data_IF_288063558824
#
_entry.id   IF_288063558824
#
_cell.length_a   1.000
_cell.length_b   1.000
_cell.length_c   1.000
_cell.angle_alpha   90.00
_cell.angle_beta   90.00
_cell.angle_gamma   90.00
#
_symmetry.space_group_name_H-M   'P 1'
#
loop_
_entity.id
_entity.type
_entity.pdbx_description
1 polymer ?
#
# COMPACT_ATOMS: atom_id res chain seq x y z
N UNK A 1 13.07 -3.83 -16.74
CA UNK A 1 11.78 -4.84 -16.83
C UNK A 1 11.30 -4.25 -18.00
N UNK A 2 11.05 -5.82 -18.73
CA UNK A 2 10.45 -5.58 -20.13
C UNK A 2 8.79 -5.12 -20.02
N UNK A 3 8.65 -4.59 -20.94
CA UNK A 3 6.94 -3.76 -21.05
C UNK A 3 6.58 -4.32 -21.06
N UNK A 4 5.84 -6.06 -20.60
CA UNK A 4 4.91 -6.94 -20.60
C UNK A 4 4.35 -6.50 -19.69
N UNK A 5 2.56 -7.25 -19.91
CA UNK A 5 1.61 -7.41 -18.74
C UNK A 5 1.94 -7.76 -17.18
N UNK A 6 1.76 -7.23 -16.16
CA UNK A 6 1.97 -7.12 -14.88
C UNK A 6 1.07 -7.75 -14.10
N UNK A 7 0.00 -7.62 -14.32
CA UNK A 7 -1.04 -8.17 -13.58
C UNK A 7 -2.39 -8.47 -14.85
N UNK A 8 -3.19 -9.46 -14.78
CA UNK A 8 -4.64 -9.96 -14.98
C UNK A 8 -5.86 -9.31 -14.49
N UNK A 9 -6.52 -8.93 -14.85
CA UNK A 9 -7.99 -8.81 -14.12
C UNK A 9 -8.67 -9.83 -13.70
N UNK A 10 -9.20 -9.26 -12.76
CA UNK A 10 -9.43 -10.09 -11.51
C UNK A 10 -8.69 -11.14 -10.98
N UNK A 11 -7.61 -10.69 -11.21
CA UNK A 11 -6.46 -11.73 -10.61
C UNK A 11 -6.26 -10.69 -8.67
N UNK A 12 -6.01 -11.37 -7.39
CA UNK A 12 -5.81 -10.63 -7.01
C UNK A 12 -4.34 -10.55 -6.69
N UNK A 13 -3.42 -9.32 -6.45
CA UNK A 13 -2.42 -8.70 -6.34
C UNK A 13 -1.95 -9.00 -4.52
N UNK A 14 -0.92 -8.78 -4.11
CA UNK A 14 -0.76 -8.70 -2.73
C UNK A 14 0.17 -7.75 -2.48
N UNK A 15 0.14 -6.89 -1.53
CA UNK A 15 0.33 -5.69 -1.41
C UNK A 15 1.21 -5.68 -0.38
N UNK A 16 2.25 -5.54 0.04
CA UNK A 16 3.37 -5.12 1.65
C UNK A 16 4.25 -4.18 1.31
N UNK A 17 4.50 -3.38 2.35
CA UNK A 17 5.40 -2.74 2.74
C UNK A 17 6.45 -3.21 2.49
N UNK A 18 7.90 -2.28 2.75
CA UNK A 18 8.97 -3.25 3.21
C UNK A 18 9.32 -3.05 4.46
N UNK A 19 10.27 -3.02 4.96
CA UNK A 19 11.10 -2.98 6.02
C UNK A 19 11.58 -1.55 6.27
N UNK A 20 11.67 -0.82 5.23
CA UNK A 20 12.28 0.54 5.25
C UNK A 20 10.90 1.51 5.54
N UNK A 21 9.54 0.93 5.73
CA UNK A 21 8.32 1.69 6.13
C UNK A 21 8.22 1.58 7.56
N UNK A 22 9.04 2.94 8.03
CA UNK A 22 8.93 2.58 9.53
C UNK A 22 6.93 2.25 10.34
N UNK A 23 7.11 1.36 11.12
CA UNK A 23 5.69 1.51 11.44
C UNK A 23 5.73 2.30 12.78
N UNK A 24 6.56 2.88 13.47
CA UNK A 24 6.80 3.85 14.53
C UNK A 24 8.25 4.38 14.23
N UNK A 25 8.34 5.76 14.73
CA UNK A 25 9.63 6.57 14.48
C UNK A 25 9.47 7.55 15.97
N UNK A 26 10.83 7.67 16.55
CA UNK A 26 10.69 8.60 17.38
C UNK A 26 11.92 9.58 17.22
N UNK A 27 11.67 11.00 17.78
CA UNK A 27 12.24 12.21 18.04
C UNK A 27 12.34 12.72 19.03
N UNK A 28 14.21 12.93 19.44
CA UNK A 28 14.14 13.82 20.66
C UNK A 28 14.43 15.38 19.77
N UNK A 29 13.95 16.41 21.05
CA UNK A 29 14.69 17.67 20.80
C UNK A 29 14.61 18.51 22.37
N UNK A 30 15.70 18.93 22.51
CA UNK A 30 16.50 19.50 23.94
C UNK A 30 16.25 20.78 23.42
N UNK A 31 15.91 21.38 24.73
CA UNK A 31 16.06 23.54 24.80
C UNK A 31 15.66 23.28 26.42
N UNK A 32 16.95 23.82 26.71
CA UNK A 32 16.86 23.99 27.83
C UNK A 32 17.50 23.12 29.14
N UNK A 33 16.35 23.23 29.69
CA UNK A 33 16.31 22.21 30.65
C UNK A 33 15.43 20.94 30.17
N UNK A 34 14.64 21.13 29.33
CA UNK A 34 13.54 20.50 28.97
C UNK A 34 13.76 19.99 27.54
N UNK A 35 13.64 18.36 27.48
CA UNK A 35 13.23 17.77 26.56
C UNK A 35 11.92 17.00 25.90
N UNK A 36 11.91 17.30 24.80
CA UNK A 36 10.45 16.68 24.11
C UNK A 36 11.12 15.15 23.69
N UNK A 37 10.19 14.27 23.82
CA UNK A 37 10.12 13.29 22.50
C UNK A 37 9.17 13.25 21.75
N UNK A 38 8.94 13.53 20.29
CA UNK A 38 8.07 12.98 19.71
C UNK A 38 8.03 11.25 18.98
N UNK A 39 6.61 10.82 19.01
CA UNK A 39 6.38 9.55 18.66
C UNK A 39 5.25 9.75 17.71
N UNK A 40 5.69 9.25 16.16
CA UNK A 40 4.82 9.27 15.21
C UNK A 40 4.47 7.66 14.69
N UNK A 41 3.53 7.32 14.58
CA UNK A 41 2.87 6.16 14.61
C UNK A 41 2.42 6.00 13.38
N UNK A 42 1.90 4.89 12.84
CA UNK A 42 0.73 4.56 11.67
C UNK A 42 0.62 3.09 11.90
N UNK A 43 -0.50 3.14 11.46
CA UNK A 43 -1.25 1.80 11.31
C UNK A 43 -1.80 1.00 9.99
N UNK A 44 -1.25 1.19 8.77
CA UNK A 44 -1.10 0.55 7.59
C UNK A 44 -0.70 1.11 6.52
N UNK A 45 -0.76 0.84 5.17
CA UNK A 45 -1.11 1.20 4.05
C UNK A 45 -2.10 1.98 3.55
N UNK A 46 -2.63 2.85 2.66
CA UNK A 46 -3.42 3.12 2.05
C UNK A 46 -3.20 2.91 0.50
N UNK A 47 -4.21 2.76 0.22
CA UNK A 47 -3.92 2.20 -1.75
C UNK A 47 -5.17 2.43 -2.50
N UNK A 48 -4.84 2.98 -3.77
CA UNK A 48 -6.27 3.25 -5.26
C UNK A 48 -5.49 3.35 -6.53
N UNK A 49 -6.29 2.70 -7.33
CA UNK A 49 -6.04 2.76 -8.34
C UNK A 49 -7.28 2.80 -9.14
N UNK A 50 -7.37 3.61 -10.57
CA UNK A 50 -8.80 2.92 -11.05
C UNK A 50 -8.83 1.60 -11.51
N UNK A 51 -10.11 1.52 -11.77
CA UNK A 51 -11.05 0.37 -11.70
C UNK A 51 -10.26 -0.78 -10.54
N UNK A 52 -10.06 -0.80 -9.83
CA UNK A 52 -9.39 -2.15 -8.77
C UNK A 52 -10.25 -1.86 -7.74
N UNK A 53 -10.60 -3.09 -7.00
CA UNK A 53 -11.11 -3.56 -5.58
C UNK A 53 -9.56 -3.37 -4.51
N UNK A 54 -10.00 -2.86 -3.23
CA UNK A 54 -8.72 -2.98 -2.52
C UNK A 54 -8.97 -3.71 -0.80
N UNK A 55 -8.65 -4.02 -0.44
CA UNK A 55 -9.27 -4.93 0.86
C UNK A 55 -7.50 -4.76 1.97
N UNK A 56 -7.47 -3.73 2.87
CA UNK A 56 -5.91 -3.72 3.11
C UNK A 56 -6.03 -2.92 4.54
N UNK A 57 -5.73 -4.21 5.53
CA UNK A 57 -5.38 -4.01 6.59
C UNK A 57 -3.82 -3.70 6.96
N UNK A 58 -2.87 -3.08 8.00
CA UNK A 58 -2.02 -3.03 8.65
C UNK A 58 -1.18 -2.93 7.04
N UNK A 59 0.26 -3.42 7.00
CA UNK A 59 1.32 -2.83 6.04
C UNK A 59 1.44 -4.04 5.06
N UNK A 60 0.21 -5.19 5.48
CA UNK A 60 0.48 -6.26 4.25
C UNK A 60 1.47 -7.51 5.09
N UNK A 61 1.59 -8.59 4.43
CA UNK A 61 2.87 -9.62 4.69
C UNK A 61 3.75 -9.99 3.38
N UNK A 62 4.65 -9.89 3.39
CA UNK A 62 6.19 -10.44 2.50
C UNK A 62 5.16 -11.70 1.81
N UNK A 63 5.24 -11.96 0.55
CA UNK A 63 4.10 -13.51 0.24
C UNK A 63 5.86 -14.07 -0.19
N UNK A 64 5.32 -15.30 0.34
CA UNK A 64 6.32 -16.63 0.66
C UNK A 64 5.97 -18.13 -0.20
N UNK A 65 6.85 -18.80 -0.78
CA UNK A 65 5.84 -19.59 -1.52
C UNK A 65 5.42 -20.41 -0.45
N UNK A 66 4.06 -21.30 -0.74
CA UNK A 66 3.43 -22.52 -0.20
C UNK A 66 2.12 -21.59 0.97
N UNK A 67 2.79 -19.76 0.96
CA UNK A 67 1.59 -19.73 1.59
C UNK A 67 0.08 -19.57 0.85
N UNK A 68 -1.09 -19.43 1.52
CA UNK A 68 -2.37 -19.78 0.74
C UNK A 68 -2.62 -18.88 0.12
N UNK A 69 -3.79 -18.93 -0.73
CA UNK A 69 -4.74 -18.10 -1.40
C UNK A 69 -5.55 -17.01 -0.87
N UNK A 70 -5.60 -15.77 -1.11
CA UNK A 70 -6.16 -14.89 0.01
C UNK A 70 -5.56 -15.07 1.60
N UNK A 71 -4.82 -15.25 1.74
CA UNK A 71 -4.14 -15.37 3.26
C UNK A 71 -3.37 -14.00 3.42
N UNK A 72 -3.49 -12.42 2.16
CA UNK A 72 -2.89 -11.67 2.42
C UNK A 72 -3.78 -10.56 3.17
N UNK A 73 -2.85 -9.93 4.49
CA UNK A 73 -4.35 -8.72 5.28
C UNK A 73 -4.37 -7.53 3.89
N UNK A 74 -3.58 -7.44 2.92
CA UNK A 74 -3.50 -6.61 2.19
C UNK A 74 -3.38 -6.86 0.27
N UNK A 75 -4.55 -6.58 -0.27
CA UNK A 75 -4.78 -7.04 -1.28
C UNK A 75 -5.49 -5.73 -2.02
N UNK A 76 -4.93 -5.84 -3.76
CA UNK A 76 -5.78 -5.25 -4.81
C UNK A 76 -6.02 -6.06 -6.13
N UNK A 77 -7.31 -5.79 -6.62
CA UNK A 77 -7.38 -6.53 -7.98
C UNK A 77 -8.23 -5.72 -8.29
N UNK A 78 -7.76 -5.85 -10.04
CA UNK A 78 -8.37 -4.92 -11.62
C UNK A 78 -9.68 -5.70 -11.60
N UNK A 79 -10.27 -4.66 -11.62
CA UNK A 79 -12.03 -4.88 -12.58
C UNK A 79 -11.83 -5.11 -13.85
N UNK A 80 -10.73 -4.15 -14.59
CA UNK A 80 -10.80 -3.86 -15.75
C UNK A 80 -9.42 -3.65 -16.58
N UNK A 81 -9.16 -4.04 -17.99
CA UNK A 81 -7.68 -3.73 -18.45
C UNK A 81 -7.51 -2.45 -18.28
N UNK A 82 -5.54 -1.91 -18.16
CA UNK A 82 -5.66 -0.60 -18.18
C UNK A 82 -5.29 0.17 -19.99
N UNK A 83 -5.60 -0.68 -21.08
CA UNK A 83 -5.80 -0.59 -22.19
C UNK A 83 -6.47 0.86 -22.36
N UNK A 84 -7.66 0.82 -22.11
CA UNK A 84 -8.56 2.07 -21.53
C UNK A 84 -7.96 3.71 -20.98
N UNK A 85 -7.11 2.97 -20.33
CA UNK A 85 -6.45 4.26 -19.34
C UNK A 85 -5.08 4.62 -20.37
N UNK A 86 -4.78 4.32 -21.70
CA UNK A 86 -3.39 4.67 -22.31
C UNK A 86 -2.68 3.29 -21.64
N UNK A 87 -3.01 2.12 -21.64
CA UNK A 87 -1.72 0.92 -21.51
C UNK A 87 -1.23 1.08 -19.69
N UNK A 88 -1.36 1.46 -19.14
CA UNK A 88 -1.11 1.55 -17.99
C UNK A 88 -2.49 2.25 -16.58
N UNK A 89 -2.61 1.20 -15.72
CA UNK A 89 -3.14 1.87 -14.58
C UNK A 89 -2.33 2.41 -13.14
N UNK A 90 -2.16 3.73 -13.00
CA UNK A 90 -1.31 4.23 -11.86
C UNK A 90 -1.89 4.27 -10.41
N UNK A 91 -1.08 3.33 -9.87
CA UNK A 91 -1.27 2.43 -8.57
C UNK A 91 -0.60 4.06 -7.49
N UNK A 92 -1.80 4.44 -6.49
CA UNK A 92 -1.07 5.58 -6.00
C UNK A 92 -1.16 4.47 -3.78
N UNK A 93 0.06 4.84 -3.52
CA UNK A 93 0.29 3.72 -2.27
C UNK A 93 0.34 5.35 -1.38
N UNK A 94 0.13 4.81 -0.11
CA UNK A 94 0.19 5.80 0.96
C UNK A 94 0.45 5.44 2.57
N UNK A 95 0.74 6.30 3.29
CA UNK A 95 1.06 5.95 4.73
C UNK A 95 0.94 7.03 5.37
N UNK A 96 0.03 7.43 6.41
CA UNK A 96 -0.70 8.37 7.19
C UNK A 96 0.18 7.98 8.76
N UNK A 97 0.74 8.54 9.25
CA UNK A 97 1.00 9.14 10.43
C UNK A 97 0.62 9.50 11.35
N UNK A 98 -0.10 9.59 12.46
CA UNK A 98 -0.16 10.27 13.88
C UNK A 98 0.76 10.50 14.05
N UNK A 99 1.05 11.41 15.42
CA UNK A 99 2.44 11.87 16.37
C UNK A 99 1.65 12.42 17.09
N UNK A 100 2.44 12.78 18.06
CA UNK A 100 2.17 13.21 19.99
C UNK A 100 3.58 12.89 20.16
N UNK A 101 3.81 14.23 21.60
CA UNK A 101 4.82 14.40 21.87
C UNK A 101 5.05 14.61 23.71
N UNK A 102 5.52 13.86 24.26
CA UNK A 102 5.77 14.05 25.89
C UNK A 102 6.87 14.82 26.34
N UNK A 103 7.21 16.21 26.99
CA UNK A 103 7.91 16.62 27.20
C UNK A 103 8.76 16.36 28.81
N UNK A 104 9.71 16.53 29.31
CA UNK A 104 9.96 16.21 31.10
C UNK A 104 9.54 17.44 32.05
N UNK A 105 8.68 18.52 31.41
CA UNK A 105 7.91 19.21 32.50
C UNK A 105 6.81 18.73 32.54
N UNK A 106 6.37 17.62 32.00
CA UNK A 106 4.80 17.22 32.36
C UNK A 106 4.21 17.70 31.03
N UNK A 107 4.21 18.42 29.87
CA UNK A 107 3.82 19.04 28.76
C UNK A 107 3.65 17.50 28.00
N UNK A 108 2.59 17.57 27.63
CA UNK A 108 2.35 16.74 26.64
C UNK A 108 0.96 16.69 25.05
N UNK A 109 0.81 16.55 24.17
CA UNK A 109 -0.32 16.75 23.20
C UNK A 109 -0.02 15.44 21.33
N UNK A 110 -1.24 16.19 21.01
CA UNK A 110 -1.09 15.40 19.27
C UNK A 110 -0.51 16.25 18.79
N UNK A 111 0.05 16.36 17.31
CA UNK A 111 0.67 16.56 16.42
C UNK A 111 0.00 16.56 15.15
N UNK A 112 -0.09 17.50 14.11
CA UNK A 112 -0.41 17.27 12.95
C UNK A 112 0.02 15.78 12.47
N UNK A 113 -0.91 15.28 11.98
CA UNK A 113 -1.04 13.99 10.79
C UNK A 113 0.40 14.28 9.78
N UNK A 114 1.36 13.52 9.90
CA UNK A 114 2.20 13.38 7.96
C UNK A 114 1.88 12.13 7.70
N UNK A 115 1.63 12.60 5.72
CA UNK A 115 1.56 10.98 5.45
C UNK A 115 2.76 11.60 4.20
N UNK A 116 3.66 10.14 3.83
CA UNK A 116 3.91 9.92 2.51
C UNK A 116 3.14 9.41 1.67
N UNK A 117 3.79 8.98 0.41
CA UNK A 117 2.86 8.34 -1.32
C UNK A 117 4.19 8.50 -2.11
N UNK A 118 4.17 7.26 -3.05
CA UNK A 118 4.36 6.87 -3.82
C UNK A 118 3.84 6.04 -4.65
N UNK A 119 4.23 6.16 -6.34
CA UNK A 119 3.11 5.70 -7.31
C UNK A 119 4.00 4.62 -7.85
N UNK A 120 3.46 3.81 -8.28
CA UNK A 120 3.54 2.45 -9.60
C UNK A 120 2.45 2.61 -10.68
N UNK A 121 2.98 2.55 -11.89
CA UNK A 121 2.31 2.28 -13.30
C UNK A 121 2.29 0.59 -13.46
N UNK A 122 1.17 0.62 -13.64
CA UNK A 122 0.73 -1.47 -13.93
C UNK A 122 0.10 -1.50 -14.96
N UNK A 123 0.93 -2.01 -16.12
CA UNK A 123 -0.02 -2.75 -16.79
C UNK A 123 -1.24 -4.05 -16.76
N UNK A 124 -2.15 -3.73 -16.91
CA UNK A 124 -3.34 -4.36 -16.26
C UNK A 124 -3.71 -5.42 -17.43
N UNK A 125 -3.34 -6.49 -18.02
CA UNK A 125 -4.38 -7.21 -19.33
C UNK A 125 -5.45 -7.77 -19.08
N UNK A 126 -5.99 -8.21 -19.87
CA UNK A 126 -6.97 -9.17 -20.00
C UNK A 126 -6.76 -10.38 -20.84
N UNK A 127 -7.45 -11.88 -19.92
CA UNK A 127 -7.23 -13.04 -20.71
C UNK A 127 -8.75 -13.58 -21.19
N UNK A 128 -8.75 -13.84 -22.35
CA UNK A 128 -10.14 -14.44 -22.91
C UNK A 128 -9.75 -15.61 -23.49
N UNK A 129 -11.04 -16.30 -23.02
CA UNK A 129 -10.84 -17.82 -23.79
C UNK A 129 -12.19 -17.78 -24.88
N UNK A 130 -12.00 -18.42 -26.18
CA UNK A 130 -13.06 -18.89 -26.89
C UNK A 130 -13.13 -20.29 -27.03
N UNK A 131 -14.97 -20.43 -26.81
CA UNK A 131 -15.51 -21.95 -27.19
C UNK A 131 -15.92 -21.90 -28.11
N UNK A 132 -15.08 -22.56 -29.00
CA UNK A 132 -15.43 -22.97 -30.08
C UNK A 132 -16.25 -24.58 -29.86
N UNK A 133 -18.00 -24.76 -30.50
CA UNK A 133 -18.22 -25.63 -30.55
C UNK A 133 -17.91 -26.71 -31.77
N UNK A 134 -17.05 -27.41 -31.91
CA UNK A 134 -16.96 -28.60 -33.21
C UNK A 134 -18.32 -29.60 -32.82
N UNK A 135 -19.16 -29.32 -32.95
CA UNK A 135 -20.23 -29.92 -33.29
C UNK A 135 -20.54 -29.17 -34.86
N UNK A 136 -20.13 -30.27 -35.98
CA UNK A 136 -20.00 -30.44 -37.47
C UNK A 136 -21.47 -31.35 -37.91
#
# INVERSE_FOLDING_TARGET
>A
MDGGVQTLVGVENWVWASEDTPQSVTATATAGPVTATVTASSTGLTLSAPDSEISCQGFGTPWQSGMAEGSSPCTMTFTRSSEHLGGTSTVNVGVSYSASYTATDGSQGDLPSVSTSGTLSIKVGEAQSLNTDDQK
#
